data_IF_918980671722
#
_entry.id   IF_918980671722
#
_cell.length_a   1.000
_cell.length_b   1.000
_cell.length_c   1.000
_cell.angle_alpha   90.00
_cell.angle_beta   90.00
_cell.angle_gamma   90.00
#
_symmetry.space_group_name_H-M   'P 1'
#
loop_
_entity.id
_entity.type
_entity.pdbx_description
1 polymer ?
#
# COMPACT_ATOMS: atom_id res chain seq x y z
N UNK A 1 -16.42 13.73 -71.26
CA UNK A 1 -16.79 12.76 -72.62
C UNK A 1 -16.41 11.25 -72.18
N UNK A 2 -16.90 9.90 -72.17
CA UNK A 2 -16.93 8.90 -73.07
C UNK A 2 -15.68 8.23 -73.41
N UNK A 3 -15.77 7.19 -73.20
CA UNK A 3 -15.37 5.89 -73.23
C UNK A 3 -14.22 5.36 -74.38
N UNK A 4 -13.80 4.20 -74.33
CA UNK A 4 -14.16 2.97 -74.47
C UNK A 4 -13.09 1.77 -73.53
N UNK A 5 -13.26 0.69 -72.87
CA UNK A 5 -13.90 -0.54 -73.32
C UNK A 5 -13.61 -1.71 -71.76
N UNK A 6 -14.98 -2.00 -71.42
CA UNK A 6 -14.94 -3.48 -71.09
C UNK A 6 -14.12 -5.03 -71.23
N UNK A 7 -14.48 -6.25 -70.25
CA UNK A 7 -15.30 -6.24 -69.17
C UNK A 7 -15.59 -8.08 -69.06
N UNK A 8 -15.65 -8.11 -68.23
CA UNK A 8 -16.67 -10.16 -67.81
C UNK A 8 -15.25 -11.09 -67.20
N UNK A 9 -15.73 -12.23 -67.16
CA UNK A 9 -15.95 -12.77 -65.72
C UNK A 9 -16.43 -13.89 -65.06
N UNK A 10 -16.00 -14.48 -64.03
CA UNK A 10 -15.84 -15.59 -62.88
C UNK A 10 -16.11 -16.40 -64.04
N UNK A 11 -15.55 -17.67 -63.38
CA UNK A 11 -16.14 -19.56 -62.44
C UNK A 11 -15.05 -19.99 -62.08
N UNK A 12 -15.22 -20.01 -60.34
CA UNK A 12 -16.11 -21.43 -59.45
C UNK A 12 -15.85 -22.85 -59.84
N UNK A 13 -15.03 -23.25 -58.95
CA UNK A 13 -14.54 -25.28 -58.54
C UNK A 13 -14.26 -24.94 -57.26
N UNK A 14 -15.07 -26.10 -56.82
CA UNK A 14 -15.05 -26.29 -55.33
C UNK A 14 -14.84 -27.97 -55.10
N UNK A 15 -14.35 -28.55 -54.40
CA UNK A 15 -14.23 -29.94 -53.91
C UNK A 15 -13.49 -30.02 -52.73
N UNK A 16 -13.89 -30.74 -51.46
CA UNK A 16 -13.19 -31.06 -50.55
C UNK A 16 -13.83 -33.08 -50.47
N UNK A 17 -12.61 -33.78 -49.85
CA UNK A 17 -12.69 -35.52 -49.95
C UNK A 17 -12.37 -35.56 -48.69
N UNK A 18 -12.29 -36.75 -47.99
CA UNK A 18 -12.28 -37.39 -46.97
C UNK A 18 -11.30 -38.02 -46.73
N UNK A 19 -10.79 -38.26 -45.42
CA UNK A 19 -10.39 -38.89 -43.67
C UNK A 19 -9.31 -40.34 -44.41
N UNK A 20 -8.68 -40.52 -43.90
CA UNK A 20 -8.02 -41.68 -43.34
C UNK A 20 -7.12 -42.02 -42.25
N UNK A 21 -7.62 -42.66 -41.33
CA UNK A 21 -6.87 -43.23 -40.21
C UNK A 21 -6.03 -44.27 -40.02
N UNK A 22 -4.85 -44.49 -39.83
CA UNK A 22 -4.46 -46.35 -39.30
C UNK A 22 -3.37 -45.54 -38.66
N UNK A 23 -3.51 -46.83 -37.68
CA UNK A 23 -2.03 -47.27 -36.31
C UNK A 23 -0.95 -48.23 -36.37
N UNK A 24 -0.22 -47.11 -36.16
CA UNK A 24 0.75 -47.81 -34.85
C UNK A 24 1.97 -49.02 -35.51
N UNK A 25 3.14 -48.91 -35.64
CA UNK A 25 4.21 -50.25 -35.38
C UNK A 25 5.81 -49.72 -35.25
N UNK A 26 6.25 -50.22 -34.71
CA UNK A 26 7.51 -50.26 -34.66
C UNK A 26 8.73 -49.32 -34.93
N UNK A 27 9.57 -49.55 -34.07
CA UNK A 27 10.98 -49.05 -33.29
C UNK A 27 12.20 -48.89 -34.90
N UNK A 28 12.98 -48.03 -34.89
CA UNK A 28 14.26 -48.71 -35.71
C UNK A 28 15.29 -49.15 -35.00
N UNK A 29 16.50 -49.61 -35.36
CA UNK A 29 17.52 -50.27 -35.01
C UNK A 29 19.28 -49.90 -35.61
N UNK A 30 20.01 -50.78 -34.80
CA UNK A 30 21.64 -50.37 -35.33
C UNK A 30 22.16 -48.97 -35.35
N UNK A 31 22.87 -48.89 -34.28
CA UNK A 31 24.15 -49.20 -33.88
C UNK A 31 25.80 -48.67 -35.13
N UNK A 32 27.06 -48.55 -34.61
CA UNK A 32 27.72 -48.13 -32.95
C UNK A 32 28.47 -46.82 -33.09
N UNK A 33 28.65 -46.51 -32.24
CA UNK A 33 30.29 -46.67 -31.53
C UNK A 33 30.70 -46.62 -30.19
N UNK A 34 31.89 -47.01 -29.98
CA UNK A 34 31.94 -46.97 -28.37
C UNK A 34 33.85 -46.45 -28.07
N UNK A 35 33.47 -46.58 -26.73
CA UNK A 35 33.71 -46.66 -25.67
C UNK A 35 35.15 -46.13 -24.66
N UNK A 36 34.64 -46.54 -23.45
CA UNK A 36 36.02 -45.99 -22.44
C UNK A 36 36.34 -45.07 -21.57
N UNK A 37 36.42 -44.48 -20.55
CA UNK A 37 36.43 -45.27 -19.46
C UNK A 37 36.49 -43.88 -17.91
N UNK A 38 36.58 -44.46 -16.75
CA UNK A 38 35.59 -45.89 -16.04
C UNK A 38 36.37 -45.52 -14.22
N UNK A 39 35.53 -44.93 -13.38
CA UNK A 39 35.60 -44.77 -12.05
C UNK A 39 34.78 -44.07 -11.50
N UNK A 40 33.27 -44.67 -10.69
CA UNK A 40 33.12 -45.49 -9.84
C UNK A 40 34.24 -45.10 -8.34
N UNK A 41 33.09 -44.89 -6.96
CA UNK A 41 33.52 -45.50 -6.17
C UNK A 41 31.77 -45.26 -5.29
N UNK A 42 31.74 -45.70 -4.76
CA UNK A 42 30.04 -46.12 -4.14
C UNK A 42 29.93 -46.66 -2.85
N UNK A 43 29.25 -46.02 -1.39
CA UNK A 43 29.34 -46.80 -0.56
C UNK A 43 27.62 -46.35 0.28
N UNK A 44 26.68 -47.87 0.23
CA UNK A 44 25.59 -47.86 1.06
C UNK A 44 26.32 -48.12 2.64
N UNK A 45 25.45 -48.62 3.59
CA UNK A 45 24.21 -48.87 3.98
C UNK A 45 23.63 -48.30 5.30
N UNK A 46 22.22 -48.24 5.38
CA UNK A 46 21.42 -49.30 6.91
C UNK A 46 22.13 -49.23 8.32
N UNK A 47 21.14 -49.58 9.30
CA UNK A 47 19.63 -49.13 9.37
C UNK A 47 19.39 -48.60 10.66
N UNK A 48 18.24 -48.89 11.68
CA UNK A 48 17.72 -49.71 11.92
C UNK A 48 16.24 -49.53 12.70
N UNK A 49 14.81 -49.91 12.54
CA UNK A 49 14.02 -49.39 14.00
C UNK A 49 13.89 -50.60 15.01
N UNK A 50 12.97 -50.75 15.99
CA UNK A 50 11.78 -51.38 15.66
C UNK A 50 10.14 -50.97 16.63
N UNK A 51 9.26 -51.16 15.47
CA UNK A 51 7.83 -51.28 15.95
C UNK A 51 6.71 -50.66 17.03
N UNK A 52 5.60 -51.29 16.59
CA UNK A 52 4.38 -51.18 16.98
C UNK A 52 3.48 -50.22 16.74
N UNK A 53 2.31 -50.43 15.88
CA UNK A 53 1.39 -51.53 15.50
C UNK A 53 0.60 -51.23 17.01
N UNK A 54 -1.04 -50.85 16.31
CA UNK A 54 -1.99 -51.12 15.80
C UNK A 54 -2.73 -50.77 15.05
N UNK A 55 -3.74 -51.64 14.28
CA UNK A 55 -4.51 -51.18 13.12
C UNK A 55 -6.45 -51.20 13.75
N UNK A 56 -7.18 -50.51 12.78
CA UNK A 56 -8.55 -51.37 12.31
C UNK A 56 -9.36 -49.66 11.91
N UNK A 57 -10.53 -49.81 11.32
CA UNK A 57 -10.47 -50.85 10.10
C UNK A 57 -11.98 -50.13 9.32
N UNK A 58 -11.70 -50.37 8.05
CA UNK A 58 -13.03 -50.02 7.23
C UNK A 58 -14.76 -49.42 7.36
N UNK A 59 -15.21 -48.76 7.23
CA UNK A 59 -16.88 -49.22 6.46
C UNK A 59 -17.37 -47.96 5.85
N UNK A 60 -17.79 -48.29 4.40
CA UNK A 60 -18.01 -47.04 3.94
C UNK A 60 -19.72 -47.20 3.45
N UNK A 61 -20.67 -46.33 3.46
CA UNK A 61 -22.03 -45.88 3.06
C UNK A 61 -22.52 -44.46 3.07
N UNK A 62 -23.33 -44.20 1.66
CA UNK A 62 -23.86 -43.33 1.72
C UNK A 62 -25.33 -43.79 1.96
N UNK A 63 -26.26 -42.65 2.09
CA UNK A 63 -27.63 -42.22 1.69
C UNK A 63 -28.35 -41.13 2.03
N UNK A 64 -29.54 -40.57 1.47
CA UNK A 64 -30.58 -39.80 1.76
C UNK A 64 -30.97 -38.68 2.59
N UNK A 65 -31.01 -37.97 2.82
CA UNK A 65 -32.32 -37.04 3.31
C UNK A 65 -33.35 -36.44 3.49
N UNK A 66 -34.16 -36.78 4.31
CA UNK A 66 -35.83 -36.38 4.19
C UNK A 66 -36.03 -35.12 5.13
N UNK A 67 -36.87 -34.45 4.41
CA UNK A 67 -38.08 -33.71 4.81
C UNK A 67 -38.32 -33.76 5.91
N UNK A 68 -39.29 -32.81 7.13
CA UNK A 68 -38.95 -31.15 7.49
C UNK A 68 -39.88 -30.87 8.60
N UNK A 69 -40.12 -30.11 9.36
CA UNK A 69 -39.46 -28.31 8.75
C UNK A 69 -39.23 -27.83 10.08
N UNK A 70 -39.16 -26.64 10.40
CA UNK A 70 -40.05 -25.38 9.69
C UNK A 70 -38.89 -23.74 10.77
N UNK A 71 -39.02 -23.27 10.87
CA UNK A 71 -39.83 -21.89 9.72
C UNK A 71 -39.86 -20.54 10.45
N UNK A 72 -39.78 -19.92 9.24
CA UNK A 72 -39.57 -18.27 9.72
C UNK A 72 -40.01 -17.09 8.21
N UNK A 73 -40.18 -16.10 8.82
CA UNK A 73 -41.04 -15.40 7.31
C UNK A 73 -40.30 -14.36 6.74
N UNK A 74 -40.79 -13.74 5.48
CA UNK A 74 -40.20 -13.32 5.08
C UNK A 74 -41.42 -12.68 4.15
N UNK A 75 -41.23 -11.05 3.73
CA UNK A 75 -41.70 -10.03 2.55
C UNK A 75 -40.68 -8.83 2.81
N UNK A 76 -40.71 -7.87 2.42
CA UNK A 76 -40.91 -7.83 0.99
C UNK A 76 -40.17 -7.16 -0.40
N UNK A 77 -40.77 -6.82 -1.40
CA UNK A 77 -40.19 -6.50 -2.80
C UNK A 77 -41.16 -5.54 -3.13
N UNK A 78 -40.34 -4.36 -3.82
CA UNK A 78 -40.14 -3.69 -5.08
C UNK A 78 -42.01 -3.03 -5.27
N UNK A 79 -41.79 -1.58 -5.78
CA UNK A 79 -41.94 -0.74 -6.47
C UNK A 79 -43.61 -0.76 -7.08
N UNK A 80 -44.43 0.33 -7.16
CA UNK A 80 -44.67 0.94 -8.59
C UNK A 80 -45.24 2.23 -8.10
N UNK A 81 -45.17 2.87 -9.44
CA UNK A 81 -45.49 4.44 -9.93
C UNK A 81 -46.68 5.49 -9.59
N UNK A 82 -47.03 6.84 -9.96
CA UNK A 82 -47.90 8.07 -9.87
C UNK A 82 -47.99 8.14 -8.58
N UNK A 83 -48.85 9.33 -8.32
CA UNK A 83 -48.26 10.71 -9.59
C UNK A 83 -49.14 11.95 -8.42
N UNK A 84 -48.23 13.18 -9.09
CA UNK A 84 -48.91 14.57 -8.47
C UNK A 84 -49.48 15.39 -7.27
N UNK A 85 -49.72 16.56 -7.30
CA UNK A 85 -49.50 17.73 -7.64
C UNK A 85 -49.73 19.01 -6.64
N UNK A 86 -49.06 19.78 -7.03
CA UNK A 86 -49.27 20.98 -6.44
C UNK A 86 -48.17 21.88 -5.33
N UNK A 87 -48.38 22.56 -4.67
CA UNK A 87 -48.34 24.09 -5.19
C UNK A 87 -47.04 25.11 -4.51
N UNK A 88 -46.84 25.88 -5.51
CA UNK A 88 -45.67 27.23 -5.51
C UNK A 88 -46.56 28.15 -4.91
N UNK A 89 -45.66 28.61 -4.25
CA UNK A 89 -45.29 30.27 -4.15
C UNK A 89 -43.77 30.75 -3.41
N UNK A 90 -43.40 32.33 -3.80
CA UNK A 90 -42.11 32.34 -3.80
C UNK A 90 -42.65 34.29 -2.88
N UNK A 91 -41.04 34.65 -2.66
CA UNK A 91 -40.99 36.15 -2.19
C UNK A 91 -40.85 36.18 -0.51
N UNK A 92 -40.02 37.05 -0.38
CA UNK A 92 -39.06 37.97 -0.29
C UNK A 92 -38.89 38.87 1.06
N UNK A 93 -37.42 39.54 1.04
CA UNK A 93 -36.97 40.29 1.97
C UNK A 93 -37.35 40.53 3.32
N UNK A 94 -37.14 41.19 4.62
CA UNK A 94 -36.24 42.55 3.88
C UNK A 94 -35.11 42.87 5.42
N UNK A 95 -34.27 43.57 5.16
CA UNK A 95 -33.13 43.94 6.02
C UNK A 95 -33.93 44.06 7.73
N UNK A 96 -32.74 43.79 8.89
CA UNK A 96 -32.82 44.74 10.18
C UNK A 96 -31.26 44.55 10.60
N UNK A 97 -31.06 46.03 11.59
CA UNK A 97 -29.73 46.29 11.33
C UNK A 97 -29.52 46.23 12.81
N UNK A 98 -27.84 46.62 13.44
CA UNK A 98 -27.12 46.28 14.45
C UNK A 98 -27.79 46.72 15.55
N UNK A 99 -27.59 46.54 17.16
CA UNK A 99 -27.38 47.07 18.04
C UNK A 99 -26.14 46.59 18.85
N UNK A 100 -24.89 47.07 19.51
CA UNK A 100 -23.82 46.48 19.77
C UNK A 100 -24.01 46.55 21.48
N UNK A 101 -23.97 45.91 22.06
CA UNK A 101 -23.78 45.76 23.68
C UNK A 101 -22.22 45.55 23.81
N UNK A 102 -21.18 46.28 24.07
CA UNK A 102 -19.53 45.87 24.90
C UNK A 102 -19.83 45.54 25.67
N UNK A 103 -18.70 43.81 25.91
CA UNK A 103 -17.91 43.51 27.27
C UNK A 103 -17.10 43.28 26.72
N UNK A 104 -15.85 43.48 26.94
CA UNK A 104 -14.60 42.98 26.98
C UNK A 104 -14.04 41.48 28.17
N UNK A 105 -14.85 40.66 27.52
CA UNK A 105 -14.07 39.31 27.71
C UNK A 105 -12.81 38.86 26.93
N UNK A 106 -12.20 38.38 28.01
CA UNK A 106 -10.71 38.27 27.18
C UNK A 106 -11.01 36.54 26.61
N UNK A 107 -11.24 36.94 25.51
CA UNK A 107 -10.80 35.19 24.94
C UNK A 107 -10.01 34.94 24.34
N UNK A 108 -9.15 34.80 25.52
CA UNK A 108 -7.41 33.84 25.29
C UNK A 108 -7.93 32.73 24.43
N UNK A 109 -8.09 33.08 23.25
CA UNK A 109 -8.42 32.23 22.05
C UNK A 109 -6.95 31.62 21.49
N UNK A 110 -6.96 30.49 21.96
CA UNK A 110 -5.34 29.45 21.51
C UNK A 110 -5.95 29.39 20.52
N UNK A 111 -6.33 30.08 19.41
CA UNK A 111 -5.78 29.74 18.04
C UNK A 111 -4.79 29.03 17.89
N UNK A 112 -4.45 27.68 17.15
CA UNK A 112 -3.57 27.09 16.55
C UNK A 112 -2.51 28.11 16.00
N UNK A 113 -1.42 28.90 16.01
CA UNK A 113 -0.82 29.57 15.38
C UNK A 113 0.57 28.24 14.67
N UNK A 114 -0.09 28.46 13.20
CA UNK A 114 1.00 27.85 12.30
C UNK A 114 2.26 28.19 12.67
N UNK A 115 3.67 27.20 12.80
CA UNK A 115 4.80 27.34 12.57
C UNK A 115 4.75 28.12 11.60
N UNK A 116 5.66 29.02 11.39
CA UNK A 116 6.24 30.35 10.73
C UNK A 116 7.42 29.18 9.97
N UNK A 117 7.79 29.34 8.28
CA UNK A 117 8.10 28.10 7.33
C UNK A 117 9.26 28.53 7.78
N UNK A 118 9.78 30.00 8.03
CA UNK A 118 11.31 30.72 8.05
C UNK A 118 11.95 30.51 9.10
N UNK A 119 11.38 29.39 10.40
CA UNK A 119 11.66 29.11 11.55
C UNK A 119 12.15 27.85 12.14
N UNK A 120 11.69 27.38 10.69
CA UNK A 120 11.92 25.62 10.65
C UNK A 120 13.53 25.02 10.43
N UNK A 121 14.01 24.70 11.36
CA UNK A 121 15.28 24.30 11.03
C UNK A 121 15.57 23.04 10.35
N UNK A 122 17.18 22.97 9.67
CA UNK A 122 17.45 22.22 8.93
C UNK A 122 18.55 21.31 9.31
N UNK A 123 18.42 20.33 8.85
CA UNK A 123 19.73 19.39 9.82
C UNK A 123 20.17 17.93 8.71
N UNK A 124 20.98 17.31 8.75
CA UNK A 124 21.81 15.51 8.70
C UNK A 124 21.47 15.21 9.67
N UNK A 125 21.79 13.74 9.27
CA UNK A 125 22.13 12.45 10.51
C UNK A 125 22.97 11.59 9.50
N UNK A 126 23.76 10.16 10.09
CA UNK A 126 24.03 9.42 9.76
C UNK A 126 23.61 8.47 10.43
N UNK A 127 22.75 7.71 9.37
CA UNK A 127 22.34 6.20 9.51
C UNK A 127 24.11 5.35 10.09
N UNK A 128 23.46 4.77 10.98
CA UNK A 128 25.50 3.83 11.56
C UNK A 128 25.48 2.93 10.45
N UNK A 129 24.50 2.02 9.91
CA UNK A 129 24.08 0.68 9.85
C UNK A 129 24.09 0.48 8.22
N UNK A 130 24.44 1.30 7.66
CA UNK A 130 24.81 1.71 5.86
C UNK A 130 25.48 2.77 5.59
N UNK A 131 25.72 3.38 6.32
CA UNK A 131 26.54 4.92 6.62
C UNK A 131 26.06 5.95 5.33
N UNK A 132 24.74 5.96 5.32
CA UNK A 132 23.94 6.91 4.63
C UNK A 132 23.64 7.76 5.47
N UNK A 133 23.69 9.55 4.43
CA UNK A 133 23.47 10.59 5.07
C UNK A 133 21.70 10.68 4.68
N UNK A 134 21.42 11.36 5.72
CA UNK A 134 19.62 11.70 5.20
C UNK A 134 19.54 13.13 6.05
N UNK A 135 18.94 13.97 5.12
CA UNK A 135 18.52 15.29 6.13
C UNK A 135 17.76 15.45 6.54
N UNK A 136 17.42 16.12 7.91
CA UNK A 136 16.38 16.47 8.89
C UNK A 136 15.63 17.74 8.94
N UNK A 137 14.49 17.78 9.27
CA UNK A 137 14.06 19.09 8.97
C UNK A 137 13.23 19.44 10.59
N UNK A 138 13.36 20.30 11.72
CA UNK A 138 12.19 20.51 12.61
C UNK A 138 11.20 21.33 12.68
N UNK A 139 10.24 21.01 12.76
CA UNK A 139 8.92 21.85 12.31
C UNK A 139 7.97 21.67 13.58
N UNK A 140 8.18 22.98 14.28
CA UNK A 140 7.57 23.33 15.71
C UNK A 140 8.12 22.05 16.69
N UNK A 141 8.20 21.09 17.69
CA UNK A 141 8.64 20.61 18.38
C UNK A 141 9.71 19.19 17.83
N UNK A 142 8.92 18.21 16.68
CA UNK A 142 9.00 17.51 16.19
C UNK A 142 10.40 17.35 14.76
N UNK A 143 11.17 16.78 15.26
CA UNK A 143 12.52 16.69 14.22
C UNK A 143 12.24 15.47 13.28
N UNK A 144 11.83 14.92 12.17
CA UNK A 144 11.63 14.36 11.03
C UNK A 144 12.35 14.14 10.19
N UNK A 145 12.76 13.04 9.64
CA UNK A 145 13.70 13.07 8.13
C UNK A 145 13.32 13.63 7.06
N UNK A 146 13.25 14.72 6.56
CA UNK A 146 13.68 15.17 5.51
C UNK A 146 13.36 14.21 3.75
N UNK A 147 14.10 13.06 3.80
CA UNK A 147 14.06 12.29 3.24
C UNK A 147 13.50 11.13 3.35
N UNK A 148 13.21 9.97 2.12
CA UNK A 148 12.65 8.72 2.90
C UNK A 148 14.17 7.80 2.76
N UNK A 149 13.71 6.86 4.02
CA UNK A 149 14.48 5.59 4.52
C UNK A 149 14.88 4.70 2.94
N UNK A 150 15.83 4.58 3.16
CA UNK A 150 16.57 3.53 1.65
C UNK A 150 17.39 2.41 2.43
N UNK A 151 17.34 2.23 3.61
CA UNK A 151 18.11 1.06 4.42
C UNK A 151 17.58 0.02 3.98
N UNK A 152 18.69 -1.41 3.71
CA UNK A 152 17.65 -2.64 2.51
C UNK A 152 18.94 -3.80 3.55
N UNK A 153 19.77 -3.51 4.12
CA UNK A 153 20.29 -5.10 4.89
C UNK A 153 19.22 -6.38 5.96
N UNK A 154 19.11 -7.13 4.77
CA UNK A 154 18.11 -8.18 5.19
C UNK A 154 18.97 -9.29 5.85
N UNK A 155 20.13 -9.26 6.22
CA UNK A 155 20.90 -10.17 6.71
C UNK A 155 20.44 -9.75 8.48
N UNK A 156 21.23 -8.22 8.73
CA UNK A 156 20.90 -7.78 9.87
C UNK A 156 19.70 -7.22 10.29
N UNK A 157 18.84 -7.39 9.10
CA UNK A 157 17.00 -7.12 9.49
C UNK A 157 16.30 -8.16 8.82
N UNK A 158 16.16 -9.50 9.13
CA UNK A 158 15.06 -10.18 8.60
C UNK A 158 13.80 -9.70 7.62
N UNK A 159 13.49 -8.85 9.03
CA UNK A 159 11.98 -8.49 8.50
C UNK A 159 11.78 -8.04 7.50
N UNK A 160 13.01 -7.42 6.31
CA UNK A 160 12.85 -6.99 4.95
C UNK A 160 13.31 -7.89 3.82
N UNK A 161 13.46 -9.54 4.39
CA UNK A 161 13.02 -10.18 3.21
C UNK A 161 12.11 -11.05 2.48
N UNK A 162 11.95 -10.44 1.21
CA UNK A 162 10.86 -10.49 0.39
C UNK A 162 9.79 -9.19 0.47
N UNK A 163 10.37 -8.58 1.10
CA UNK A 163 9.47 -7.16 1.87
C UNK A 163 9.70 -5.98 1.79
N UNK A 164 10.83 -5.57 1.21
CA UNK A 164 11.10 -4.32 0.71
C UNK A 164 11.53 -4.23 -0.72
N UNK A 165 11.18 -2.86 -1.45
CA UNK A 165 11.30 -2.89 -2.97
C UNK A 165 11.99 -1.39 -3.44
N UNK A 166 12.62 -1.53 -4.60
CA UNK A 166 12.41 0.30 -5.16
C UNK A 166 11.45 0.10 -6.37
N UNK A 167 11.10 0.92 -6.34
CA UNK A 167 9.88 1.09 -7.49
C UNK A 167 10.40 0.15 -9.26
N UNK A 168 9.32 -0.30 -9.76
CA UNK A 168 9.90 -0.93 -10.75
C UNK A 168 10.75 -2.17 -10.77
N UNK A 169 11.38 -2.39 -9.21
CA UNK A 169 12.90 -3.10 -8.77
C UNK A 169 13.73 -2.23 -9.33
N UNK A 170 13.77 -1.24 -9.81
CA UNK A 170 15.15 -0.35 -10.18
C UNK A 170 15.75 0.35 -8.96
N UNK A 171 17.30 0.05 -8.84
CA UNK A 171 17.93 1.13 -8.09
C UNK A 171 17.87 2.83 -8.31
N UNK A 172 17.60 3.26 -9.83
CA UNK A 172 17.37 3.99 -9.93
C UNK A 172 16.56 4.74 -8.96
N UNK A 173 15.17 4.29 -8.63
CA UNK A 173 14.06 5.04 -8.28
C UNK A 173 14.52 5.19 -6.43
N UNK A 174 14.92 3.59 -5.90
CA UNK A 174 15.80 3.37 -4.98
C UNK A 174 16.80 4.88 -4.59
N UNK A 175 17.25 5.32 -5.15
CA UNK A 175 18.30 6.51 -5.10
C UNK A 175 17.55 7.47 -5.04
N UNK A 176 16.43 7.35 -5.89
CA UNK A 176 15.77 8.93 -5.86
C UNK A 176 14.77 9.27 -4.82
N UNK A 177 13.63 8.29 -4.56
CA UNK A 177 12.56 8.23 -3.65
C UNK A 177 12.56 7.76 -2.59
N UNK A 178 14.21 7.33 -2.36
CA UNK A 178 13.62 5.60 -1.39
C UNK A 178 13.13 4.34 -1.30
N UNK A 179 12.69 3.69 -0.35
CA UNK A 179 12.82 2.39 -0.74
C UNK A 179 11.47 2.00 -0.16
N UNK A 180 10.21 1.11 -0.89
CA UNK A 180 9.09 1.16 -0.66
C UNK A 180 9.12 -0.15 0.71
N UNK A 181 8.77 -0.66 1.76
CA UNK A 181 8.44 -1.10 2.41
C UNK A 181 7.01 -1.78 2.96
N UNK A 182 6.92 -3.39 3.31
CA UNK A 182 6.01 -3.48 3.54
C UNK A 182 5.70 -3.47 4.93
N UNK A 183 3.99 -3.24 5.57
CA UNK A 183 4.02 -2.95 6.94
C UNK A 183 5.18 -3.28 8.06
N UNK A 184 4.78 -4.91 7.77
CA UNK A 184 5.58 -5.96 8.74
C UNK A 184 7.12 -5.53 8.33
N UNK A 185 7.87 -4.86 7.46
CA UNK A 185 8.60 -4.58 7.11
C UNK A 185 8.95 -3.28 7.90
N UNK A 186 8.25 -1.78 8.00
CA UNK A 186 8.03 -0.71 8.29
C UNK A 186 8.64 -0.77 9.82
N UNK A 187 7.55 -1.86 10.76
CA UNK A 187 7.19 -2.27 12.29
C UNK A 187 8.49 -3.15 12.84
N UNK A 188 9.10 -3.53 12.11
CA UNK A 188 10.41 -4.95 12.11
C UNK A 188 9.87 -5.64 12.87
N UNK A 189 8.87 -6.40 12.26
CA UNK A 189 8.11 -7.79 12.73
C UNK A 189 8.67 -8.78 13.35
N UNK A 190 9.71 -9.14 12.79
CA UNK A 190 10.66 -10.31 13.41
C UNK A 190 11.23 -9.98 14.61
N UNK A 191 11.90 -8.51 14.69
CA UNK A 191 12.88 -7.94 16.33
C UNK A 191 11.55 -7.72 17.37
N UNK A 192 10.23 -7.87 16.78
CA UNK A 192 9.04 -7.56 17.28
C UNK A 192 9.00 -8.93 17.91
N UNK A 193 8.53 -10.12 17.36
CA UNK A 193 8.73 -11.48 17.38
C UNK A 193 9.62 -12.06 18.77
N UNK A 194 10.69 -11.84 18.23
CA UNK A 194 11.90 -12.37 19.02
C UNK A 194 11.86 -11.77 20.48
N UNK A 195 11.91 -10.46 20.02
CA UNK A 195 12.43 -9.58 21.62
C UNK A 195 10.49 -9.47 22.58
N UNK A 196 9.43 -10.07 22.48
CA UNK A 196 8.17 -9.55 23.01
C UNK A 196 7.22 -11.00 22.66
N UNK A 197 7.20 -11.91 21.74
CA UNK A 197 6.18 -12.89 21.17
C UNK A 197 5.08 -11.92 19.99
N UNK A 198 5.44 -10.64 20.18
CA UNK A 198 4.06 -10.42 19.15
C UNK A 198 4.56 -10.54 18.01
N UNK A 199 3.42 -10.87 16.96
CA UNK A 199 3.52 -11.36 15.85
C UNK A 199 2.52 -10.54 14.95
N UNK A 200 2.75 -9.34 14.10
CA UNK A 200 2.21 -8.53 13.48
C UNK A 200 2.47 -8.67 11.69
N UNK A 201 2.39 -9.70 11.28
CA UNK A 201 2.15 -10.37 10.24
C UNK A 201 0.93 -9.94 9.48
N UNK A 202 0.76 -10.25 7.96
CA UNK A 202 -0.67 -10.22 7.16
C UNK A 202 -1.11 -11.65 8.20
N UNK A 203 -2.38 -11.57 8.13
CA UNK A 203 -3.33 -12.51 9.11
C UNK A 203 -3.69 -12.46 10.53
N UNK A 204 -2.62 -11.41 10.78
CA UNK A 204 -2.00 -11.24 12.46
C UNK A 204 -2.57 -9.96 13.22
N UNK A 205 -3.24 -10.07 14.60
CA UNK A 205 -3.42 -9.21 15.18
C UNK A 205 -2.29 -8.44 15.99
N UNK A 206 -2.11 -7.18 15.48
CA UNK A 206 -1.37 -6.75 15.87
C UNK A 206 -2.01 -5.46 17.12
N UNK A 207 -1.87 -5.60 18.10
CA UNK A 207 -2.42 -5.14 19.33
C UNK A 207 -1.71 -4.74 20.63
N UNK A 208 -0.33 -4.86 20.83
CA UNK A 208 0.38 -4.85 21.49
C UNK A 208 1.70 -4.25 21.46
N UNK A 209 1.54 -3.25 20.40
CA UNK A 209 2.96 -2.67 20.24
C UNK A 209 3.14 -1.49 21.05
N UNK A 210 4.74 -1.46 21.57
CA UNK A 210 4.72 -0.34 22.67
C UNK A 210 4.48 1.36 21.93
N UNK A 211 3.92 2.66 22.69
CA UNK A 211 3.77 3.23 22.54
C UNK A 211 4.82 4.16 20.87
N UNK A 212 6.03 3.88 21.84
CA UNK A 212 7.26 4.30 20.23
C UNK A 212 7.37 3.33 20.06
N UNK A 213 7.39 3.26 18.54
CA UNK A 213 8.29 1.82 17.82
C UNK A 213 9.24 1.83 17.18
N UNK A 214 10.31 1.76 17.02
CA UNK A 214 11.43 1.91 16.79
C UNK A 214 11.70 1.45 15.03
N UNK A 215 10.89 -0.04 15.09
CA UNK A 215 11.00 -0.86 13.85
C UNK A 215 11.97 -0.39 13.10
N UNK A 216 12.08 -0.55 11.30
CA UNK A 216 12.66 -0.04 10.77
C UNK A 216 13.62 1.17 10.90
N UNK A 217 13.24 2.21 11.55
CA UNK A 217 14.22 3.26 11.67
C UNK A 217 15.36 3.41 13.00
N UNK A 218 16.40 3.77 12.39
CA UNK A 218 17.53 3.72 13.25
C UNK A 218 17.59 4.39 14.70
N UNK A 219 18.72 4.05 15.38
CA UNK A 219 18.47 4.23 16.68
C UNK A 219 18.68 5.48 16.95
N UNK A 220 17.60 6.49 17.66
CA UNK A 220 17.60 7.67 17.74
C UNK A 220 16.31 8.33 16.81
N UNK A 221 15.29 7.20 16.66
CA UNK A 221 14.24 7.78 15.70
C UNK A 221 13.60 6.34 15.85
N UNK A 222 11.94 6.83 15.59
CA UNK A 222 11.15 5.77 15.28
C UNK A 222 10.28 5.60 14.29
N UNK A 223 9.52 4.70 14.20
CA UNK A 223 8.22 4.74 13.16
C UNK A 223 6.68 5.54 13.74
N UNK A 224 6.96 7.10 13.05
CA UNK A 224 5.86 7.75 13.75
C UNK A 224 4.39 7.09 13.74
N UNK A 225 3.70 7.39 14.72
CA UNK A 225 2.21 7.02 14.81
C UNK A 225 0.92 8.03 14.03
N UNK A 226 0.51 7.70 14.17
CA UNK A 226 -0.66 8.66 13.85
C UNK A 226 -1.15 9.93 14.47
N UNK A 227 -0.99 10.02 16.15
CA UNK A 227 -1.01 11.22 16.75
C UNK A 227 0.32 12.23 16.50
N UNK A 228 1.61 11.58 16.28
CA UNK A 228 2.81 12.40 15.61
C UNK A 228 2.33 13.03 14.23
N UNK A 229 1.76 12.02 13.42
CA UNK A 229 1.44 12.74 12.18
C UNK A 229 0.52 13.97 12.20
N UNK A 230 -0.54 13.75 13.32
CA UNK A 230 -1.85 15.01 13.11
C UNK A 230 -0.88 16.08 14.12
N UNK A 231 0.14 15.89 15.25
CA UNK A 231 1.07 17.30 16.14
C UNK A 231 1.71 17.59 14.45
N UNK A 232 2.24 17.05 13.73
CA UNK A 232 3.13 17.49 12.60
C UNK A 232 2.25 18.55 11.65
N UNK A 233 0.99 17.80 11.46
CA UNK A 233 -0.24 18.26 10.49
C UNK A 233 -0.87 19.85 10.96
N UNK A 234 -0.72 19.63 12.68
CA UNK A 234 -1.71 20.71 13.44
C UNK A 234 -0.57 21.68 13.28
N UNK A 235 0.67 21.74 13.51
CA UNK A 235 1.95 22.41 13.35
C UNK A 235 1.87 23.69 12.36
N UNK A 236 1.74 22.83 11.05
CA UNK A 236 1.68 23.42 9.59
C UNK A 236 0.19 24.28 9.80
N UNK A 237 -0.72 24.35 10.71
CA UNK A 237 -1.72 25.25 10.36
C UNK A 237 -2.70 24.08 9.71
N UNK A 238 -2.59 23.19 9.59
CA UNK A 238 -3.12 22.13 8.78
C UNK A 238 -4.58 21.69 9.21
N UNK A 239 -4.79 21.49 10.31
CA UNK A 239 -6.04 21.43 10.81
C UNK A 239 -6.77 22.17 11.80
N UNK A 240 -8.06 22.42 11.67
CA UNK A 240 -8.65 23.52 11.92
C UNK A 240 -9.09 23.43 13.78
N UNK A 241 -9.38 24.28 14.06
CA UNK A 241 -9.74 24.22 15.75
C UNK A 241 -10.92 23.49 16.00
N UNK A 242 -11.98 22.77 15.17
CA UNK A 242 -12.77 21.43 15.30
C UNK A 242 -11.68 19.92 14.90
N UNK A 243 -10.42 20.07 14.96
CA UNK A 243 -10.03 19.01 14.67
C UNK A 243 -10.53 18.18 12.99
N UNK A 244 -10.64 19.65 11.67
CA UNK A 244 -10.47 18.88 10.47
C UNK A 244 -9.22 19.04 9.58
N UNK A 245 -9.05 18.11 9.00
CA UNK A 245 -7.37 18.09 8.12
C UNK A 245 -7.82 19.25 6.98
N UNK A 246 -7.59 20.06 7.10
CA UNK A 246 -7.85 21.48 5.61
C UNK A 246 -6.98 21.03 4.59
N UNK A 247 -7.61 21.15 3.45
CA UNK A 247 -7.14 20.69 2.03
C UNK A 247 -6.27 21.16 1.49
N UNK A 248 -5.12 22.12 2.27
CA UNK A 248 -3.93 22.72 1.37
C UNK A 248 -3.05 21.88 2.31
N UNK A 249 -2.70 21.02 3.35
CA UNK A 249 -2.08 20.15 4.20
C UNK A 249 -0.58 19.51 3.22
N UNK A 250 -1.17 18.52 2.09
CA UNK A 250 -0.53 17.74 1.69
C UNK A 250 0.25 18.67 0.86
N UNK A 251 -0.21 19.67 0.10
CA UNK A 251 0.89 21.10 -1.24
C UNK A 251 2.12 21.35 0.12
N UNK A 252 1.50 21.70 1.34
CA UNK A 252 2.47 22.31 1.98
C UNK A 252 4.07 21.36 2.68
N UNK A 253 3.89 19.89 2.30
CA UNK A 253 4.59 18.85 2.45
C UNK A 253 5.38 17.92 1.40
N UNK A 254 4.58 18.53 0.73
CA UNK A 254 4.96 17.71 -0.80
C UNK A 254 5.83 18.62 -1.81
N UNK A 255 7.02 18.18 -2.17
CA UNK A 255 8.11 18.28 -2.91
C UNK A 255 7.62 19.40 -4.05
N UNK A 256 8.31 20.43 -4.37
CA UNK A 256 8.21 21.66 -5.50
C UNK A 256 8.33 20.42 -7.13
N UNK A 257 8.70 19.44 -7.23
CA UNK A 257 9.28 18.93 -8.69
C UNK A 257 8.80 17.37 -8.00
N UNK A 258 9.03 16.81 -9.61
CA UNK A 258 8.96 15.42 -9.99
C UNK A 258 7.21 15.01 -10.03
N UNK A 259 6.60 15.62 -9.19
CA UNK A 259 5.28 15.38 -8.84
C UNK A 259 4.58 15.78 -10.59
N UNK A 260 3.80 15.17 -11.00
CA UNK A 260 2.95 15.19 -12.72
C UNK A 260 1.84 16.27 -12.09
N UNK A 261 1.83 17.74 -12.59
CA UNK A 261 0.91 18.56 -11.91
C UNK A 261 -0.58 18.63 -12.89
N UNK A 262 -1.74 18.17 -11.81
CA UNK A 262 -2.75 18.34 -11.93
C UNK A 262 -3.29 19.80 -11.78
N UNK A 263 -4.13 20.10 -12.85
CA UNK A 263 -4.38 21.71 -12.98
C UNK A 263 -3.55 22.79 -12.42
N UNK A 264 -2.01 22.10 -13.10
CA UNK A 264 -0.90 23.31 -13.16
C UNK A 264 -0.68 23.39 -11.87
N UNK A 265 -0.93 23.13 -10.78
CA UNK A 265 -0.63 23.38 -9.59
C UNK A 265 0.26 22.57 -8.74
N UNK A 266 0.89 23.01 -7.76
CA UNK A 266 2.51 21.82 -7.53
C UNK A 266 2.37 21.54 -6.13
N UNK A 267 3.21 20.91 -5.49
CA UNK A 267 3.73 21.10 -4.14
C UNK A 267 4.36 22.70 -3.95
N UNK A 268 4.69 23.08 -2.36
CA UNK A 268 5.36 23.82 -2.25
C UNK A 268 6.30 24.17 -1.30
N UNK A 269 6.34 22.68 -0.96
CA UNK A 269 7.28 22.32 0.63
C UNK A 269 7.98 23.47 1.01
N UNK A 270 7.01 24.23 1.94
CA UNK A 270 6.89 25.57 2.92
C UNK A 270 8.14 25.12 4.20
N UNK A 271 7.51 23.85 4.71
CA UNK A 271 8.67 23.33 5.67
C UNK A 271 9.72 22.44 5.76
N UNK A 272 10.21 22.66 3.86
CA UNK A 272 11.13 21.50 4.05
C UNK A 272 11.26 20.00 3.92
N UNK A 273 9.71 19.16 4.14
CA UNK A 273 9.41 17.89 4.30
C UNK A 273 9.77 17.19 3.37
N UNK A 274 10.00 17.78 1.61
CA UNK A 274 10.41 17.20 0.66
C UNK A 274 9.38 15.96 0.54
N UNK A 275 8.32 15.71 0.57
CA UNK A 275 7.64 14.66 0.39
C UNK A 275 7.09 14.45 -1.42
N UNK A 276 8.21 13.18 -1.41
CA UNK A 276 8.51 12.87 -3.06
C UNK A 276 6.88 11.90 -3.32
N UNK A 277 7.30 11.97 -4.21
CA UNK A 277 6.09 11.17 -5.15
C UNK A 277 6.75 9.44 -5.89
N UNK A 278 6.47 8.63 -4.80
CA UNK A 278 7.58 7.17 -5.08
C UNK A 278 6.61 6.08 -5.04
N UNK A 279 5.31 6.38 -5.49
CA UNK A 279 4.13 5.70 -5.74
C UNK A 279 4.17 4.54 -4.70
N UNK A 280 3.75 3.33 -4.93
CA UNK A 280 3.44 2.46 -4.33
C UNK A 280 4.18 0.88 -4.55
N UNK A 281 4.00 0.06 -4.36
CA UNK A 281 3.84 -1.68 -4.33
C UNK A 281 2.83 -1.97 -4.02
N UNK A 282 1.65 -2.54 -4.96
CA UNK A 282 0.27 -3.59 -4.47
C UNK A 282 1.15 -4.39 -4.13
N UNK A 283 0.79 -5.08 -3.04
CA UNK A 283 1.18 -6.54 -2.42
C UNK A 283 -0.26 -7.47 -2.80
N UNK A 284 -0.96 -7.12 -3.04
CA UNK A 284 -2.42 -7.62 -3.46
C UNK A 284 -1.95 -8.34 -5.08
N UNK A 285 -1.77 -7.29 -5.86
CA UNK A 285 -1.98 -7.27 -7.37
C UNK A 285 -0.17 -7.78 -7.92
N UNK A 286 0.82 -7.92 -7.05
CA UNK A 286 2.43 -7.84 -7.52
C UNK A 286 2.73 -7.05 -8.27
N UNK A 287 2.41 -5.58 -8.36
CA UNK A 287 2.49 -4.41 -9.53
C UNK A 287 3.43 -3.28 -8.78
N UNK A 288 3.45 -2.72 -9.57
CA UNK A 288 3.96 -1.33 -8.87
C UNK A 288 3.03 0.39 -9.94
N UNK A 289 2.32 1.21 -9.32
CA UNK A 289 2.19 2.12 -9.16
C UNK A 289 2.08 3.54 -8.90
N UNK A 290 1.26 4.39 -9.44
CA UNK A 290 1.51 5.91 -9.48
C UNK A 290 2.33 6.52 -8.88
N UNK A 291 3.25 6.03 -8.92
CA UNK A 291 5.10 6.99 -9.04
C UNK A 291 4.18 8.04 -10.21
N UNK A 292 5.21 9.36 -8.71
CA UNK A 292 5.17 10.89 -9.50
C UNK A 292 3.37 11.76 -9.56
N UNK A 293 2.53 10.40 -8.98
CA UNK A 293 0.92 10.80 -8.65
C UNK A 293 0.86 11.25 -7.14
N UNK A 294 1.50 10.06 -6.47
CA UNK A 294 1.14 9.96 -5.42
C UNK A 294 2.58 9.21 -4.33
N UNK A 295 2.20 9.82 -3.23
CA UNK A 295 3.34 8.92 -2.12
C UNK A 295 2.51 8.25 -1.01
N UNK A 296 2.49 7.42 -0.22
CA UNK A 296 2.39 7.06 0.91
C UNK A 296 3.76 6.63 2.41
N UNK A 297 3.15 6.85 3.10
CA UNK A 297 3.65 6.75 4.39
C UNK A 297 3.47 5.75 5.30
N UNK A 298 3.85 4.62 6.03
CA UNK A 298 3.40 3.76 6.97
C UNK A 298 3.63 4.39 8.58
N UNK A 299 2.79 3.87 9.28
CA UNK A 299 2.30 4.45 10.61
C UNK A 299 2.33 3.40 11.03
N UNK A 300 2.97 3.41 12.51
CA UNK A 300 2.93 2.54 13.60
C UNK A 300 1.48 2.42 14.31
N UNK A 301 0.69 3.38 14.08
CA UNK A 301 -0.60 2.98 14.40
C UNK A 301 -0.97 1.64 13.02
N UNK A 302 -2.04 1.16 14.20
CA UNK A 302 -2.67 -0.52 13.59
C UNK A 302 -4.25 0.18 13.45
N UNK A 303 -4.83 -0.60 12.73
CA UNK A 303 -5.77 -0.02 12.14
C UNK A 303 -7.33 -1.02 13.16
N UNK A 304 -6.08 -1.65 13.75
CA UNK A 304 -7.15 -2.92 14.72
C UNK A 304 -7.80 -4.02 14.10
N UNK A 305 -6.76 -4.47 13.18
CA UNK A 305 -7.34 -5.73 11.97
C UNK A 305 -6.24 -6.31 11.93
N UNK A 306 -6.40 -7.80 10.89
CA UNK A 306 -5.96 -8.60 10.65
C UNK A 306 -4.95 -8.37 9.36
N UNK A 307 -5.33 -7.41 8.64
CA UNK A 307 -4.52 -7.50 7.30
C UNK A 307 -4.82 -5.74 6.83
N UNK A 308 -5.00 -4.59 7.32
CA UNK A 308 -4.89 -3.37 7.10
C UNK A 308 -4.58 -2.58 8.10
N UNK A 309 -3.44 -1.07 8.24
CA UNK A 309 -3.26 -0.83 9.10
C UNK A 309 -2.65 0.80 8.41
N UNK A 310 -2.44 1.72 9.60
CA UNK A 310 -3.05 3.26 9.43
C UNK A 310 -1.45 3.75 8.53
N UNK A 311 -1.53 4.12 7.43
CA UNK A 311 -0.86 5.42 6.42
C UNK A 311 -1.23 6.49 6.07
N UNK A 312 -0.58 7.64 6.19
CA UNK A 312 -0.58 8.68 5.38
C UNK A 312 -0.15 8.73 3.91
N UNK A 313 -1.20 9.26 3.23
CA UNK A 313 -1.57 9.34 1.88
C UNK A 313 -1.26 10.94 1.00
N UNK A 314 -0.58 11.00 0.25
CA UNK A 314 -0.26 12.25 -0.55
C UNK A 314 -0.97 11.65 -1.77
N UNK A 315 -1.81 12.62 -2.86
CA UNK A 315 -1.44 12.32 -4.07
C UNK A 315 -1.85 14.12 -4.44
N UNK A 316 -1.60 14.00 -6.26
CA UNK A 316 -1.71 15.08 -7.00
C UNK A 316 -3.02 16.10 -7.05
N UNK A 317 -3.96 15.47 -6.79
CA UNK A 317 -5.73 15.55 -7.07
C UNK A 317 -5.81 15.85 -5.51
N UNK A 318 -6.01 15.73 -4.55
CA UNK A 318 -6.45 16.32 -3.36
C UNK A 318 -5.67 16.99 -2.30
N UNK A 319 -4.67 16.68 -2.65
CA UNK A 319 -3.52 17.53 -2.21
C UNK A 319 -3.93 17.70 -0.33
N UNK A 320 -4.05 16.78 -0.23
CA UNK A 320 -4.26 17.03 1.46
C UNK A 320 -3.28 15.77 2.07
N UNK A 321 -2.93 15.22 3.39
CA UNK A 321 -2.25 14.12 3.93
C UNK A 321 -3.58 13.85 4.58
N UNK A 322 -3.85 12.56 4.34
CA UNK A 322 -5.08 11.56 4.15
C UNK A 322 -4.66 10.83 5.39
N UNK A 323 -5.07 10.22 6.50
CA UNK A 323 -5.07 8.83 7.19
C UNK A 323 -6.09 7.93 5.80
N UNK A 324 -5.15 6.95 6.18
CA UNK A 324 -6.36 5.80 5.01
C UNK A 324 -5.64 4.24 5.86
N UNK A 325 -6.42 3.30 5.31
CA UNK A 325 -6.28 1.84 6.26
C UNK A 325 -5.83 0.98 4.89
N UNK A 326 -4.56 1.00 4.37
CA UNK A 326 -4.48 0.26 3.03
C UNK A 326 -3.90 -1.49 3.66
N UNK A 327 -3.80 -2.37 2.63
CA UNK A 327 -3.47 -3.78 3.03
C UNK A 327 -1.59 -3.60 3.38
N UNK A 328 -1.39 -4.29 4.84
CA UNK A 328 -0.45 -4.71 5.13
C UNK A 328 0.87 -5.16 4.26
N UNK A 329 0.01 -5.73 3.00
CA UNK A 329 1.57 -6.53 2.20
C UNK A 329 1.97 -5.10 0.98
N UNK A 330 0.79 -3.84 0.78
CA UNK A 330 1.27 -3.14 -0.08
C UNK A 330 3.09 -2.70 0.45
N UNK A 331 3.57 -2.21 -0.17
CA UNK A 331 5.00 -1.41 -0.06
C UNK A 331 4.87 0.09 -0.10
N UNK A 332 4.78 0.85 0.49
CA UNK A 332 5.13 2.52 1.40
C UNK A 332 6.16 3.07 1.54
N UNK A 333 6.59 4.53 1.72
CA UNK A 333 7.70 4.55 2.35
C UNK A 333 7.71 4.85 3.11
N UNK A 334 8.62 5.13 4.30
CA UNK A 334 9.45 5.42 5.44
C UNK A 334 9.70 6.69 5.61
N UNK A 335 9.33 7.21 6.66
CA UNK A 335 9.74 8.73 7.38
C UNK A 335 9.77 8.61 8.68
N UNK A 336 10.93 8.82 9.46
CA UNK A 336 10.97 8.27 11.07
C UNK A 336 10.99 9.78 10.99
N UNK A 337 10.68 9.81 12.73
CA UNK A 337 10.98 10.64 13.88
C UNK A 337 11.65 10.17 14.89
N UNK A 338 12.26 11.71 15.03
CA UNK A 338 13.98 11.77 16.28
C UNK A 338 12.71 10.97 17.45
N UNK A 339 13.63 10.47 18.45
CA UNK A 339 13.27 10.22 19.68
C UNK A 339 13.63 11.85 20.45
#
# INVERSE_FOLDING_TARGET
MLLEKTSVVLWIGLLLFLIACDENSSAPSHSDFSDSSSSILQSSSSSTLPNGVSSFSQSSSSESIPTSSDGCIRSSSSRTVQSSSSSAISSSSSEAEILSSSSPTSSSSNAIVAVDPSTVVKGSFTDKRDGKVYKTVKIGEQTWMAENLNYSDSVNTPSLVGKSWCYENDSSYCKKYGRLYSWAAAIDSVALYDANGINCGYHYLCSALPDTVPGICPHGYHLPSWPEWKTLLSAIGGISNSGIILSTTGNLLMATDDWIPWASQKGTDDYGFSALPAGHYSGELGNFGYVRESTSFWTSTTAGTLYYSDAIHLNNRDRKASLVTPDRRNGFSIRCLMD
#
